data_IF_150660596599
#
_entry.id   IF_150660596599
#
_cell.length_a   1.000
_cell.length_b   1.000
_cell.length_c   1.000
_cell.angle_alpha   90.00
_cell.angle_beta   90.00
_cell.angle_gamma   90.00
#
_symmetry.space_group_name_H-M   'P 1'
#
loop_
_entity.id
_entity.type
_entity.pdbx_description
1 polymer ?
#
# COMPACT_ATOMS: atom_id res chain seq x y z
N UNK A 1 -17.30 16.16 -19.32
CA UNK A 1 -16.33 15.46 -18.37
C UNK A 1 -16.12 15.76 -17.01
N UNK A 2 -15.80 17.33 -16.85
CA UNK A 2 -15.25 17.73 -15.66
C UNK A 2 -16.96 17.95 -14.55
N UNK A 3 -17.93 17.84 -15.31
CA UNK A 3 -18.86 18.31 -14.30
C UNK A 3 -19.08 17.36 -13.76
N UNK A 4 -19.04 15.91 -14.51
CA UNK A 4 -19.37 14.31 -13.52
C UNK A 4 -17.95 13.55 -12.93
N UNK A 5 -17.11 14.41 -12.93
CA UNK A 5 -16.27 13.80 -11.83
C UNK A 5 -16.01 14.73 -10.93
N UNK A 6 -16.68 16.09 -11.01
CA UNK A 6 -17.04 16.85 -9.72
C UNK A 6 -18.45 16.83 -8.95
N UNK A 7 -19.24 15.50 -10.02
CA UNK A 7 -20.14 15.30 -9.14
C UNK A 7 -19.94 14.07 -8.29
N UNK A 8 -18.96 13.15 -9.25
CA UNK A 8 -18.44 11.76 -8.04
C UNK A 8 -17.73 12.25 -6.47
N UNK A 9 -16.77 13.30 -6.71
CA UNK A 9 -16.01 13.54 -5.98
C UNK A 9 -17.24 14.69 -4.97
N UNK A 10 -18.09 15.09 -5.05
CA UNK A 10 -19.47 15.77 -4.30
C UNK A 10 -20.03 14.51 -3.44
N UNK A 11 -20.08 13.24 -4.15
CA UNK A 11 -21.07 11.99 -3.70
C UNK A 11 -20.12 11.40 -2.84
N UNK A 12 -18.61 11.12 -3.36
CA UNK A 12 -17.65 10.77 -2.13
C UNK A 12 -17.70 11.67 -0.96
N UNK A 13 -17.84 12.73 -0.76
CA UNK A 13 -17.63 13.41 0.35
C UNK A 13 -18.54 13.63 0.94
N UNK A 14 -19.48 13.17 0.33
CA UNK A 14 -21.14 13.21 0.84
C UNK A 14 -21.10 11.69 1.93
N UNK A 15 -20.82 10.90 1.60
CA UNK A 15 -20.46 9.46 2.11
C UNK A 15 -19.79 9.72 3.14
N UNK A 16 -18.18 10.35 3.00
CA UNK A 16 -17.61 10.75 4.50
C UNK A 16 -18.33 11.25 5.54
N UNK A 17 -19.28 12.33 5.47
CA UNK A 17 -19.79 13.18 6.48
C UNK A 17 -20.91 12.40 7.38
N UNK A 18 -21.47 10.97 6.72
CA UNK A 18 -22.48 10.31 7.95
C UNK A 18 -21.39 9.16 8.71
N UNK A 19 -20.40 9.39 8.80
CA UNK A 19 -19.86 8.16 9.46
C UNK A 19 -19.27 8.87 11.35
N UNK A 20 -20.19 9.84 11.69
CA UNK A 20 -19.92 10.35 13.13
C UNK A 20 -21.42 9.85 13.55
N UNK A 21 -21.07 8.46 14.86
CA UNK A 21 -21.67 8.50 15.75
C UNK A 21 -21.29 7.01 16.82
N UNK A 22 -20.53 7.35 17.61
CA UNK A 22 -20.67 6.31 18.91
C UNK A 22 -19.43 6.39 19.61
N UNK A 23 -19.40 7.09 20.86
CA UNK A 23 -18.39 6.96 21.93
C UNK A 23 -18.33 5.72 22.50
N UNK A 24 -17.71 4.61 21.89
CA UNK A 24 -16.34 3.66 22.97
C UNK A 24 -15.55 3.94 22.62
N UNK A 25 -14.34 3.61 23.64
CA UNK A 25 -13.03 3.84 23.03
C UNK A 25 -12.55 2.40 21.23
N UNK A 26 -12.96 3.75 21.07
CA UNK A 26 -12.89 2.46 19.41
C UNK A 26 -11.45 2.20 18.57
N UNK A 27 -11.62 0.73 18.76
CA UNK A 27 -10.50 -0.16 18.40
C UNK A 27 -10.04 0.79 16.94
N UNK A 28 -9.34 1.23 16.50
CA UNK A 28 -8.66 1.70 15.83
C UNK A 28 -6.95 1.51 15.29
N UNK A 29 -6.43 2.02 13.76
CA UNK A 29 -5.23 1.78 13.80
C UNK A 29 -4.30 2.55 14.33
N UNK A 30 -3.19 2.44 14.53
CA UNK A 30 -2.07 3.13 15.60
C UNK A 30 -1.79 4.73 14.67
N UNK A 31 -2.15 5.32 15.59
CA UNK A 31 -1.61 7.26 14.94
C UNK A 31 -0.80 6.88 14.17
N UNK A 32 0.61 6.60 14.41
CA UNK A 32 1.75 6.43 13.70
C UNK A 32 2.56 5.50 13.87
N UNK A 33 2.32 4.70 12.54
CA UNK A 33 3.84 3.59 12.63
C UNK A 33 4.83 3.71 11.66
N UNK A 34 6.39 3.98 11.78
CA UNK A 34 7.31 3.85 11.30
C UNK A 34 7.59 2.26 11.10
N UNK A 35 8.49 1.60 10.16
CA UNK A 35 8.92 0.63 10.12
C UNK A 35 10.21 0.33 8.41
N UNK A 36 10.62 -0.65 8.48
CA UNK A 36 11.22 -1.35 7.37
C UNK A 36 10.98 -2.09 7.01
N UNK A 37 10.73 -2.77 6.15
CA UNK A 37 10.40 -3.83 5.88
C UNK A 37 11.06 -4.58 4.45
N UNK A 38 11.63 -5.67 3.88
CA UNK A 38 12.11 -6.26 3.45
C UNK A 38 11.66 -7.93 2.51
N UNK A 39 11.53 -7.79 1.66
CA UNK A 39 10.84 -8.97 0.81
C UNK A 39 11.89 -9.39 -0.50
N UNK A 40 10.68 -10.47 -0.75
CA UNK A 40 11.39 -10.84 -2.17
C UNK A 40 11.60 -9.84 -3.24
N UNK A 41 10.59 -8.98 -3.52
CA UNK A 41 10.99 -7.85 -4.94
C UNK A 41 11.70 -6.54 -4.02
N UNK A 42 12.20 -6.37 -2.66
CA UNK A 42 13.16 -5.21 -2.80
C UNK A 42 12.85 -4.88 -0.88
N UNK A 43 13.36 -4.11 -0.67
CA UNK A 43 13.41 -3.25 0.63
C UNK A 43 12.90 -1.82 0.54
N UNK A 44 12.18 -1.52 1.75
CA UNK A 44 11.48 -0.52 1.95
C UNK A 44 11.36 0.29 3.07
N UNK A 45 12.10 1.53 3.39
CA UNK A 45 11.21 2.35 4.84
C UNK A 45 9.95 2.93 4.44
N UNK A 46 8.56 2.49 5.85
CA UNK A 46 7.11 3.15 5.12
C UNK A 46 6.75 3.59 6.40
N UNK A 47 6.31 4.79 6.20
CA UNK A 47 5.46 5.45 7.52
C UNK A 47 4.24 5.23 7.47
N UNK A 48 2.70 5.00 7.84
CA UNK A 48 1.79 4.65 7.96
C UNK A 48 1.09 5.69 8.97
N UNK A 49 0.34 6.61 8.73
CA UNK A 49 -0.59 7.42 8.98
C UNK A 49 -1.96 6.84 9.03
N UNK A 50 -2.78 6.91 10.59
CA UNK A 50 -3.91 7.16 11.22
C UNK A 50 -4.81 8.24 10.38
N UNK A 51 -5.57 7.42 9.18
CA UNK A 51 -7.09 9.08 8.83
C UNK A 51 -7.96 8.90 9.51
N UNK A 52 -8.94 7.61 9.57
CA UNK A 52 -9.36 7.42 10.55
C UNK A 52 -9.67 6.38 11.47
N UNK A 53 -10.34 5.56 11.74
CA UNK A 53 -10.35 4.39 13.04
C UNK A 53 -10.17 2.97 12.35
N UNK A 54 -10.37 3.54 11.00
CA UNK A 54 -10.11 1.47 10.41
C UNK A 54 -9.06 2.51 9.24
N UNK A 55 -8.90 3.54 8.95
CA UNK A 55 -8.14 3.90 7.75
C UNK A 55 -6.78 4.41 8.25
N UNK A 56 -6.07 4.33 7.19
CA UNK A 56 -4.05 4.47 7.21
C UNK A 56 -4.18 5.13 6.10
N UNK A 57 -3.06 5.90 6.23
CA UNK A 57 -2.54 6.51 4.68
C UNK A 57 -0.84 5.60 4.98
N UNK A 58 -0.73 4.84 3.82
CA UNK A 58 1.02 4.45 3.97
C UNK A 58 2.00 5.36 3.01
N UNK A 59 2.91 6.11 3.16
CA UNK A 59 3.84 5.98 2.55
C UNK A 59 4.86 5.37 2.65
N UNK A 60 5.69 5.17 1.32
CA UNK A 60 7.13 4.16 1.10
C UNK A 60 7.78 4.82 0.21
N UNK A 61 9.14 4.59 0.51
CA UNK A 61 10.39 4.69 0.16
C UNK A 61 10.98 3.63 0.08
N UNK A 62 11.43 3.00 -1.33
CA UNK A 62 12.26 1.83 -1.67
C UNK A 62 12.84 1.91 -2.62
N UNK A 63 13.47 0.53 -2.81
CA UNK A 63 13.97 -0.26 -3.92
C UNK A 63 13.39 -1.16 -4.43
N UNK A 64 12.32 -1.67 -5.55
CA UNK A 64 12.37 -2.52 -6.19
C UNK A 64 12.62 -3.66 -7.25
N UNK A 65 13.17 -4.90 -7.29
CA UNK A 65 14.04 -5.71 -7.99
C UNK A 65 12.67 -5.98 -8.56
N UNK A 66 12.29 -5.84 -10.01
CA UNK A 66 11.90 -6.62 -11.27
C UNK A 66 12.23 -7.76 -12.14
N UNK A 67 11.56 -8.94 -11.64
CA UNK A 67 11.76 -9.66 -11.86
C UNK A 67 11.12 -10.20 -13.55
N UNK A 68 11.67 -9.62 -14.48
CA UNK A 68 10.72 -9.94 -15.66
C UNK A 68 10.92 -11.40 -15.88
N UNK A 69 9.99 -12.56 -15.68
CA UNK A 69 9.62 -13.81 -15.53
C UNK A 69 9.47 -13.63 -17.10
N UNK A 70 10.28 -13.71 -18.16
CA UNK A 70 10.27 -13.66 -19.61
C UNK A 70 10.72 -14.90 -20.07
N UNK A 71 10.02 -15.71 -20.56
CA UNK A 71 9.94 -17.31 -20.85
C UNK A 71 11.37 -16.94 -21.99
N UNK A 72 12.35 -16.74 -21.98
CA UNK A 72 13.45 -16.15 -22.79
C UNK A 72 14.07 -14.50 -23.00
N UNK A 73 14.87 -14.07 -22.30
CA UNK A 73 15.62 -13.06 -22.30
C UNK A 73 16.41 -13.34 -21.05
N UNK A 74 18.14 -13.37 -21.55
CA UNK A 74 18.89 -13.04 -20.37
C UNK A 74 18.70 -12.35 -19.14
N UNK A 75 19.18 -12.56 -18.21
CA UNK A 75 19.62 -11.90 -16.64
C UNK A 75 20.02 -10.50 -16.87
N UNK A 76 19.85 -9.60 -18.25
CA UNK A 76 20.18 -8.13 -18.09
C UNK A 76 19.86 -7.14 -17.66
N UNK A 77 20.44 -7.16 -16.32
CA UNK A 77 20.32 -5.73 -15.79
C UNK A 77 18.98 -5.77 -14.76
N UNK A 78 18.87 -6.10 -13.52
CA UNK A 78 19.12 -5.84 -12.20
C UNK A 78 18.88 -4.19 -11.82
N UNK A 79 18.37 -3.29 -12.98
CA UNK A 79 18.08 -2.16 -12.42
C UNK A 79 17.28 -1.92 -10.97
N UNK A 80 18.28 -1.35 -10.10
CA UNK A 80 17.20 -0.78 -8.97
C UNK A 80 17.00 0.34 -9.12
N UNK A 81 15.28 0.29 -8.89
CA UNK A 81 14.84 1.34 -9.19
C UNK A 81 14.02 1.90 -7.99
N UNK A 82 14.52 3.47 -7.45
CA UNK A 82 13.90 4.18 -6.29
C UNK A 82 12.10 4.19 -6.43
N UNK A 83 11.84 3.87 -5.81
CA UNK A 83 10.14 4.61 -6.36
C UNK A 83 9.95 4.71 -4.90
N UNK A 84 8.77 5.82 -5.17
CA UNK A 84 7.94 5.93 -4.30
C UNK A 84 6.11 5.76 -3.76
N UNK A 85 5.80 5.16 -3.06
CA UNK A 85 4.59 5.12 -2.61
C UNK A 85 3.40 5.35 -2.32
N UNK A 86 2.16 5.67 -2.66
CA UNK A 86 0.93 5.93 -1.53
C UNK A 86 0.32 4.94 -1.78
N UNK A 87 -0.25 4.55 -0.65
CA UNK A 87 -1.18 3.57 -0.14
C UNK A 87 -2.45 3.38 0.74
N UNK A 88 -3.34 4.50 0.65
CA UNK A 88 -4.62 4.26 1.70
C UNK A 88 -5.00 2.71 2.03
N UNK A 89 -5.10 2.66 2.74
CA UNK A 89 -5.65 1.39 3.43
C UNK A 89 -6.60 1.23 4.26
N UNK A 90 -7.70 0.31 4.08
CA UNK A 90 -8.87 0.26 5.11
C UNK A 90 -8.76 -0.90 5.66
N UNK A 91 -8.47 -1.17 7.26
CA UNK A 91 -8.27 -2.57 8.10
C UNK A 91 -10.19 -2.84 8.43
N UNK A 92 -10.47 -3.97 7.36
CA UNK A 92 -12.21 -3.93 7.14
C UNK A 92 -12.27 -5.43 8.67
N UNK A 93 -11.01 -6.03 9.07
CA UNK A 93 -11.34 -6.72 10.09
C UNK A 93 -10.77 -6.53 11.46
N UNK A 94 -10.22 -5.24 11.74
CA UNK A 94 -9.48 -5.02 13.15
C UNK A 94 -10.86 -4.70 14.13
N UNK A 95 -11.49 -4.31 13.94
CA UNK A 95 -12.66 -4.52 15.43
C UNK A 95 -13.28 -5.96 15.75
N UNK A 96 -13.02 -6.96 14.63
CA UNK A 96 -13.44 -7.88 15.08
C UNK A 96 -12.30 -9.04 15.37
N UNK A 97 -11.09 -8.55 14.78
CA UNK A 97 -10.04 -9.22 15.38
C UNK A 97 -10.00 -8.77 17.25
N UNK A 98 -10.20 -7.62 17.18
CA UNK A 98 -9.77 -7.22 19.13
C UNK A 98 -11.06 -7.78 19.66
N UNK A 99 -12.47 -7.82 19.01
CA UNK A 99 -13.15 -8.54 20.23
C UNK A 99 -13.32 -10.52 20.12
N UNK A 100 -12.34 -10.50 19.15
CA UNK A 100 -11.62 -11.83 19.93
C UNK A 100 -10.53 -12.12 20.21
N UNK A 101 -9.89 -10.98 21.23
CA UNK A 101 -8.77 -10.95 21.50
C UNK A 101 -7.62 -11.38 21.21
N UNK A 102 -8.08 -10.82 19.57
CA UNK A 102 -6.36 -11.47 18.83
C UNK A 102 -5.80 -10.06 18.33
N UNK A 103 -4.06 -10.14 18.71
CA UNK A 103 -3.55 -9.30 18.58
C UNK A 103 -3.30 -8.21 17.30
N UNK A 104 -3.78 -6.57 17.74
CA UNK A 104 -4.32 -5.63 16.38
C UNK A 104 -3.09 -4.72 16.37
N UNK A 105 -1.72 -4.62 17.40
CA UNK A 105 -0.66 -3.91 17.57
C UNK A 105 -0.37 -3.84 16.24
N UNK A 106 0.34 -2.70 15.78
CA UNK A 106 0.88 -2.11 14.59
C UNK A 106 0.20 -2.40 13.24
N UNK A 107 -0.86 -2.31 13.65
CA UNK A 107 -2.47 -2.63 12.46
C UNK A 107 -2.57 -4.12 12.03
N UNK A 108 -2.04 -4.81 13.36
CA UNK A 108 -1.81 -6.61 12.10
C UNK A 108 -3.67 -7.15 12.00
N UNK A 109 -3.92 -6.96 11.03
CA UNK A 109 -5.58 -7.01 10.31
C UNK A 109 -5.09 -7.31 9.05
N UNK A 110 -6.41 -7.63 8.03
CA UNK A 110 -6.32 -7.72 7.03
C UNK A 110 -7.00 -6.66 6.24
N UNK A 111 -6.37 -6.06 5.36
CA UNK A 111 -6.60 -4.99 4.30
C UNK A 111 -7.09 -4.99 3.33
N UNK A 112 -7.66 -3.77 2.89
CA UNK A 112 -7.91 -3.41 1.27
C UNK A 112 -7.32 -2.26 0.77
N UNK A 113 -6.19 -2.27 0.09
CA UNK A 113 -6.00 -0.90 -0.40
C UNK A 113 -5.33 -0.58 -2.02
N UNK A 114 -5.70 0.78 -2.17
CA UNK A 114 -4.95 1.18 -3.72
C UNK A 114 -3.73 1.45 -3.38
N UNK A 115 -2.84 0.91 -4.19
CA UNK A 115 -0.82 1.05 -3.81
C UNK A 115 -1.08 1.69 -5.75
N UNK A 116 -0.05 2.84 -5.40
CA UNK A 116 0.31 3.46 -6.39
C UNK A 116 2.36 3.95 -6.11
N UNK A 117 2.73 3.75 -7.44
CA UNK A 117 4.17 3.66 -7.50
C UNK A 117 4.14 4.92 -8.10
N UNK A 118 5.25 5.42 -8.04
CA UNK A 118 5.92 6.24 -8.41
C UNK A 118 7.69 6.40 -8.70
N UNK A 119 7.75 6.56 -9.75
CA UNK A 119 9.70 5.54 -9.94
C UNK A 119 10.05 7.17 -10.16
N UNK A 120 11.06 7.11 -9.23
CA UNK A 120 12.03 8.83 -8.84
C UNK A 120 13.33 8.68 -10.26
N UNK A 121 13.94 7.40 -10.36
CA UNK A 121 15.21 7.62 -11.20
C UNK A 121 15.21 7.77 -12.51
N UNK A 122 13.93 6.74 -13.06
CA UNK A 122 14.09 7.17 -14.35
C UNK A 122 13.35 8.46 -15.12
N UNK A 123 12.95 8.87 -13.85
CA UNK A 123 12.43 10.40 -13.75
C UNK A 123 13.52 11.90 -14.17
N UNK A 124 14.83 11.57 -13.27
CA UNK A 124 15.74 12.07 -12.96
C UNK A 124 16.36 12.33 -14.08
N UNK A 125 16.80 11.79 -15.04
CA UNK A 125 17.48 11.34 -16.68
C UNK A 125 16.90 12.37 -17.69
N UNK A 126 15.39 12.57 -17.50
CA UNK A 126 14.62 12.65 -18.51
C UNK A 126 13.22 13.85 -17.83
N UNK A 127 13.24 14.07 -16.55
CA UNK A 127 12.75 15.47 -16.05
C UNK A 127 11.57 15.38 -15.31
N UNK A 128 10.79 14.53 -16.16
CA UNK A 128 9.21 13.84 -15.97
C UNK A 128 9.16 12.33 -15.15
N UNK A 129 7.96 13.44 -14.24
CA UNK A 129 7.46 11.96 -12.85
C UNK A 129 6.47 11.63 -13.81
N UNK A 130 6.43 10.19 -14.18
CA UNK A 130 5.85 9.44 -14.32
C UNK A 130 4.89 8.20 -13.48
N UNK A 131 3.43 8.54 -13.59
CA UNK A 131 2.20 7.46 -12.79
C UNK A 131 2.63 6.13 -13.19
N UNK A 132 3.34 5.09 -12.32
CA UNK A 132 4.08 4.42 -13.06
C UNK A 132 2.62 2.85 -12.92
N UNK A 133 1.76 2.66 -11.81
CA UNK A 133 1.05 1.78 -11.08
C UNK A 133 -0.16 2.18 -10.63
N UNK A 134 -1.29 1.81 -11.20
CA UNK A 134 -2.33 1.38 -9.72
C UNK A 134 -3.16 -0.03 -9.54
N UNK A 135 -2.88 -0.09 -8.45
CA UNK A 135 -2.60 -1.32 -7.97
C UNK A 135 -4.08 -1.37 -7.01
N UNK A 136 -5.10 -2.14 -6.81
CA UNK A 136 -6.14 -3.01 -6.20
C UNK A 136 -5.56 -3.70 -5.03
N UNK A 137 -5.24 -3.71 -3.76
CA UNK A 137 -4.74 -4.82 -3.21
C UNK A 137 -5.38 -5.45 -2.00
N UNK A 138 -5.59 -6.37 -1.60
CA UNK A 138 -5.68 -7.26 -0.74
C UNK A 138 -4.35 -7.80 -0.11
N UNK A 139 -4.33 -7.50 1.44
CA UNK A 139 -3.49 -7.61 2.35
C UNK A 139 -3.54 -8.34 3.82
N UNK A 140 -2.92 -9.51 4.06
CA UNK A 140 -2.79 -9.81 5.43
C UNK A 140 -1.71 -9.37 5.99
N UNK A 141 -1.65 -8.49 7.54
CA UNK A 141 -0.62 -8.68 8.70
C UNK A 141 -0.81 -8.83 9.50
N UNK A 142 0.33 -9.44 9.92
CA UNK A 142 0.51 -10.30 11.43
C UNK A 142 1.76 -9.95 11.93
N UNK A 143 1.79 -9.90 13.42
CA UNK A 143 3.11 -9.70 14.00
C UNK A 143 3.01 -10.96 14.71
N UNK A 144 4.56 -11.08 14.64
CA UNK A 144 5.76 -12.42 15.44
C UNK A 144 5.91 -11.97 16.62
N UNK A 145 6.53 -10.61 16.47
CA UNK A 145 6.52 -10.42 18.01
C UNK A 145 6.00 -8.53 18.27
N UNK A 146 6.33 -8.39 19.23
CA UNK A 146 6.09 -6.76 19.08
C UNK A 146 6.35 -5.33 18.27
N UNK A 147 7.93 -5.72 17.46
CA UNK A 147 8.02 -5.31 16.52
C UNK A 147 8.56 -5.68 15.44
N UNK A 148 8.64 -7.37 15.33
CA UNK A 148 8.44 -7.58 14.20
C UNK A 148 7.02 -8.19 13.42
N UNK A 149 6.72 -8.01 12.45
CA UNK A 149 5.57 -8.10 11.37
C UNK A 149 6.01 -8.99 9.97
N UNK A 150 4.74 -9.74 9.66
CA UNK A 150 4.74 -10.52 8.42
C UNK A 150 3.39 -9.33 7.47
N UNK A 151 3.81 -9.69 6.15
CA UNK A 151 2.83 -8.79 5.60
C UNK A 151 2.56 -9.69 4.01
N UNK A 152 1.69 -10.03 3.79
CA UNK A 152 1.18 -10.74 2.80
C UNK A 152 0.29 -10.09 1.44
N UNK A 153 0.45 -9.88 0.53
CA UNK A 153 -0.88 -9.11 -0.09
C UNK A 153 -0.91 -9.61 -1.61
N UNK A 154 -1.81 -9.53 -1.83
CA UNK A 154 -1.89 -9.29 -3.74
C UNK A 154 -3.05 -8.59 -4.38
N UNK A 155 -2.04 -7.90 -5.58
CA UNK A 155 -2.80 -6.75 -5.94
C UNK A 155 -2.69 -7.60 -7.44
N UNK A 156 -3.62 -6.67 -8.49
CA UNK A 156 -3.82 -6.79 -9.59
C UNK A 156 -4.32 -5.50 -10.07
N UNK A 157 -3.03 -4.73 -10.93
CA UNK A 157 -3.11 -3.46 -11.20
C UNK A 157 -2.89 -3.33 -12.30
N UNK A 158 -3.07 -2.10 -13.08
CA UNK A 158 -2.39 -1.60 -14.74
C UNK A 158 -1.14 -0.60 -14.66
N UNK A 159 -0.42 -1.02 -15.21
CA UNK A 159 1.22 -0.51 -15.67
C UNK A 159 0.78 -0.08 -16.50
N UNK A 160 1.39 1.50 -16.58
CA UNK A 160 2.06 2.35 -17.68
C UNK A 160 3.04 3.14 -17.86
N UNK A 161 3.62 1.95 -19.22
CA UNK A 161 5.19 2.39 -19.57
C UNK A 161 5.33 2.62 -21.01
N UNK A 162 6.05 3.35 -21.16
CA UNK A 162 6.21 3.74 -22.71
C UNK A 162 5.15 3.71 -23.59
N UNK A 163 3.87 4.44 -22.87
CA UNK A 163 2.86 4.45 -24.05
C UNK A 163 1.61 3.55 -24.12
N UNK A 164 1.96 2.02 -23.31
CA UNK A 164 1.42 0.62 -23.48
C UNK A 164 1.00 0.80 -22.04
N UNK A 165 -0.66 0.35 -21.86
CA UNK A 165 -0.85 -0.19 -20.87
C UNK A 165 -0.75 -1.51 -20.53
N UNK A 166 -0.62 -2.44 -19.32
CA UNK A 166 -0.51 -3.53 -19.19
C UNK A 166 -1.00 -3.95 -17.76
N UNK A 167 -1.38 -5.47 -18.16
CA UNK A 167 -2.27 -5.54 -16.41
C UNK A 167 -0.78 -6.52 -15.68
N UNK A 168 -1.05 -5.89 -14.54
CA UNK A 168 0.16 -6.89 -13.69
C UNK A 168 -0.69 -7.73 -12.19
N UNK A 169 -0.02 -8.70 -12.20
CA UNK A 169 -0.07 -9.69 -11.05
C UNK A 169 0.57 -9.04 -10.25
N UNK A 170 0.37 -8.71 -8.66
CA UNK A 170 1.79 -8.05 -7.99
C UNK A 170 1.74 -8.91 -6.58
N UNK A 171 1.92 -10.36 -6.07
CA UNK A 171 1.90 -10.64 -5.22
C UNK A 171 3.13 -10.10 -4.34
N UNK A 172 2.56 -10.21 -2.75
CA UNK A 172 4.07 -9.63 -1.82
C UNK A 172 4.28 -10.28 -0.75
N UNK A 173 5.36 -10.75 -0.56
CA UNK A 173 5.33 -11.18 0.77
C UNK A 173 7.06 -10.12 1.35
N UNK A 174 6.38 -9.76 2.46
CA UNK A 174 7.23 -8.62 3.13
C UNK A 174 7.77 -8.94 4.84
N UNK A 175 8.71 -9.04 5.09
CA UNK A 175 8.82 -9.10 6.94
C UNK A 175 9.35 -7.53 7.25
N UNK A 176 9.26 -7.12 8.31
CA UNK A 176 8.67 -5.76 8.75
C UNK A 176 9.50 -5.82 9.90
N UNK A 177 10.45 -4.75 10.73
CA UNK A 177 10.60 -4.01 11.83
C UNK A 177 9.96 -2.64 11.96
N UNK A 178 9.16 -2.21 12.96
CA UNK A 178 8.39 -1.53 13.36
C UNK A 178 9.40 -0.59 14.51
N UNK A 179 9.36 0.92 14.44
CA UNK A 179 10.11 1.11 15.51
C UNK A 179 9.27 1.85 16.52
#
# INVERSE_FOLDING_TARGET
MKKFILLIIFYLIYFISFSQKTKSEKVSVEKSILSIQTGYFGTWINHELKLHNQFALRTEIGTEYRLKFAIKQSFDSLKNQVSIFLEPKYYFNLIKRESKNKNIKNNAANYISLRTNFNILNNLENGEIYFHTLTPTYGIRRNITSHFNLELSFGYGISYSNSVITLEAMPSFRFGYVF
#
